data_IF_202491794189
#
_entry.id   IF_202491794189
#
_cell.length_a   1.000
_cell.length_b   1.000
_cell.length_c   1.000
_cell.angle_alpha   90.00
_cell.angle_beta   90.00
_cell.angle_gamma   90.00
#
_symmetry.space_group_name_H-M   'P 1'
#
loop_
_entity.id
_entity.type
_entity.pdbx_description
1 polymer ?
#
# COMPACT_ATOMS: atom_id res chain seq x y z
N UNK A 1 12.09 19.47 -7.73
CA UNK A 1 11.99 18.42 -8.21
C UNK A 1 13.73 17.97 -7.42
N UNK A 2 14.71 19.13 -7.56
CA UNK A 2 15.78 19.24 -6.50
C UNK A 2 15.63 18.74 -5.13
N UNK A 3 14.80 18.97 -4.40
CA UNK A 3 14.26 18.36 -3.28
C UNK A 3 14.25 17.87 -2.64
N UNK A 4 13.32 16.85 -3.55
CA UNK A 4 12.87 15.77 -3.48
C UNK A 4 13.84 14.46 -4.25
N UNK A 5 15.02 14.87 -4.72
CA UNK A 5 15.96 14.60 -5.08
C UNK A 5 16.69 14.19 -4.20
N UNK A 6 17.16 14.95 -3.13
CA UNK A 6 18.14 15.79 -1.78
C UNK A 6 17.88 14.37 -1.40
N UNK A 7 16.13 14.43 -0.80
CA UNK A 7 15.50 13.22 0.30
C UNK A 7 15.71 12.38 0.22
N UNK A 8 15.39 11.53 -1.32
CA UNK A 8 15.76 10.64 -1.80
C UNK A 8 17.26 10.05 -1.22
N UNK A 9 18.06 10.91 -1.74
CA UNK A 9 19.76 10.49 -1.34
C UNK A 9 20.09 9.86 -0.16
N UNK A 10 19.11 10.96 0.88
CA UNK A 10 19.32 11.29 2.24
C UNK A 10 18.67 9.54 2.91
N UNK A 11 17.42 9.22 2.80
CA UNK A 11 16.80 7.99 2.99
C UNK A 11 17.67 6.52 2.23
N UNK A 12 18.12 6.89 1.30
CA UNK A 12 19.23 5.57 0.46
C UNK A 12 20.07 5.43 1.85
N UNK A 13 21.35 7.06 2.05
CA UNK A 13 21.91 6.74 2.54
C UNK A 13 21.93 6.26 4.34
N UNK A 14 20.56 6.89 4.53
CA UNK A 14 20.13 5.94 5.78
C UNK A 14 20.32 5.00 6.24
N UNK A 15 19.31 4.29 4.75
CA UNK A 15 19.14 2.78 4.59
C UNK A 15 20.73 1.88 4.78
N UNK A 16 21.36 2.41 4.25
CA UNK A 16 22.92 1.98 3.46
C UNK A 16 23.35 1.99 5.09
N UNK A 17 23.52 3.06 5.65
CA UNK A 17 24.54 3.45 6.93
C UNK A 17 23.84 2.36 8.06
N UNK A 18 21.91 2.39 7.89
CA UNK A 18 21.78 1.34 8.83
C UNK A 18 22.09 0.00 8.42
N UNK A 19 21.93 -0.41 7.53
CA UNK A 19 22.32 -1.52 7.40
C UNK A 19 23.98 -2.02 7.20
N UNK A 20 24.82 -1.48 7.27
CA UNK A 20 25.79 -1.30 7.38
C UNK A 20 26.45 -1.80 8.85
N UNK A 21 25.85 -0.92 9.70
CA UNK A 21 26.34 -0.52 11.20
C UNK A 21 25.41 -1.72 12.16
N UNK A 22 24.43 -2.07 11.62
CA UNK A 22 23.29 -3.12 12.31
C UNK A 22 23.69 -5.11 11.66
N UNK A 23 24.48 -4.75 10.79
CA UNK A 23 25.28 -6.56 10.26
C UNK A 23 26.09 -7.11 11.29
N UNK A 24 26.50 -6.51 12.35
CA UNK A 24 27.20 -7.30 13.25
C UNK A 24 26.55 -7.59 14.84
N UNK A 25 25.25 -7.14 15.13
CA UNK A 25 24.21 -8.03 16.12
C UNK A 25 23.67 -8.96 15.27
N UNK A 26 23.84 -10.53 15.82
CA UNK A 26 23.24 -11.51 15.11
C UNK A 26 22.23 -12.24 16.54
N UNK A 27 21.21 -12.53 16.41
CA UNK A 27 20.03 -12.93 16.52
C UNK A 27 19.75 -14.47 16.86
N UNK A 28 19.21 -15.03 17.42
CA UNK A 28 18.13 -16.35 17.27
C UNK A 28 16.92 -16.36 17.05
N UNK A 29 16.52 -16.94 15.83
CA UNK A 29 15.38 -16.66 15.77
C UNK A 29 14.83 -17.97 15.81
N UNK A 30 13.31 -17.91 16.55
CA UNK A 30 12.33 -18.95 16.82
C UNK A 30 11.18 -19.00 16.04
N UNK A 31 11.31 -19.91 14.78
CA UNK A 31 10.16 -19.59 14.04
C UNK A 31 9.03 -20.18 14.69
N UNK A 32 9.25 -21.89 14.74
CA UNK A 32 8.56 -22.67 14.97
C UNK A 32 8.82 -23.21 16.41
N UNK A 33 8.43 -23.94 17.37
CA UNK A 33 9.10 -24.97 18.24
C UNK A 33 9.97 -26.18 17.80
N UNK A 34 10.97 -25.90 18.65
CA UNK A 34 12.02 -27.01 17.83
C UNK A 34 13.12 -25.89 16.51
N UNK A 35 12.51 -25.11 15.66
CA UNK A 35 12.88 -24.51 14.84
C UNK A 35 13.78 -23.42 15.11
N UNK A 36 15.12 -23.81 15.17
CA UNK A 36 15.63 -21.73 15.29
C UNK A 36 16.89 -21.96 14.87
N UNK A 37 16.57 -20.59 13.71
CA UNK A 37 17.62 -19.96 12.83
C UNK A 37 18.79 -18.96 13.75
N UNK A 38 19.93 -19.80 13.64
CA UNK A 38 21.03 -19.01 14.81
C UNK A 38 21.67 -18.20 14.10
N UNK A 39 22.30 -17.19 14.40
CA UNK A 39 23.13 -16.10 14.08
C UNK A 39 22.64 -15.59 13.03
N UNK A 40 21.41 -15.27 12.56
CA UNK A 40 20.85 -14.04 11.86
C UNK A 40 20.97 -12.97 12.08
N UNK A 41 21.86 -11.82 11.17
CA UNK A 41 21.75 -10.57 11.04
C UNK A 41 20.61 -9.88 11.43
N UNK A 42 20.79 -8.81 12.78
CA UNK A 42 18.96 -8.56 13.10
C UNK A 42 18.76 -7.13 12.31
N UNK A 43 19.54 -6.85 11.33
CA UNK A 43 19.87 -5.68 10.19
C UNK A 43 18.71 -6.74 9.33
N UNK A 44 18.71 -7.86 8.73
CA UNK A 44 18.04 -9.08 7.52
C UNK A 44 16.67 -8.83 8.68
N UNK A 45 16.76 -9.30 9.44
CA UNK A 45 15.04 -9.35 10.34
C UNK A 45 14.32 -7.90 10.35
N UNK A 46 14.98 -7.19 10.59
CA UNK A 46 14.38 -5.58 10.74
C UNK A 46 13.49 -5.06 9.27
N UNK A 47 14.76 -5.45 7.99
CA UNK A 47 14.44 -5.40 7.02
C UNK A 47 13.29 -6.62 6.23
N UNK A 48 13.04 -7.60 6.49
CA UNK A 48 12.11 -8.96 6.16
C UNK A 48 10.82 -7.98 6.62
N UNK A 49 10.69 -7.64 8.07
CA UNK A 49 9.96 -7.16 8.70
C UNK A 49 8.99 -6.06 8.21
N UNK A 50 9.94 -5.07 8.00
CA UNK A 50 9.29 -4.10 7.58
C UNK A 50 8.82 -3.82 5.89
N UNK A 51 9.55 -4.97 5.13
CA UNK A 51 9.23 -5.40 3.67
C UNK A 51 7.52 -6.19 3.76
N UNK A 52 7.62 -6.97 4.75
CA UNK A 52 6.00 -7.66 4.87
C UNK A 52 4.88 -6.54 5.43
N UNK A 53 5.64 -5.48 6.08
CA UNK A 53 4.57 -4.56 6.53
C UNK A 53 4.02 -3.50 5.27
N UNK A 54 5.06 -3.22 4.63
CA UNK A 54 4.90 -2.56 3.45
C UNK A 54 3.55 -3.48 2.51
N UNK A 55 4.17 -4.75 2.19
CA UNK A 55 3.73 -5.55 1.13
C UNK A 55 2.12 -5.45 1.62
N UNK A 56 1.87 -5.49 2.77
CA UNK A 56 0.47 -5.79 3.76
C UNK A 56 -0.03 -4.47 3.86
N UNK A 57 0.15 -3.02 3.47
CA UNK A 57 -0.45 -2.11 3.71
C UNK A 57 -0.64 -1.77 1.77
N UNK A 58 -0.13 -2.41 1.35
CA UNK A 58 -0.38 -1.70 -0.75
C UNK A 58 -1.57 -3.32 -0.52
N UNK A 59 -1.53 -4.07 -0.51
CA UNK A 59 -2.45 -5.17 -0.44
C UNK A 59 -3.70 -4.43 0.42
N UNK A 60 -3.88 -4.11 1.71
CA UNK A 60 -5.11 -3.45 2.44
C UNK A 60 -5.57 -2.30 1.66
N UNK A 61 -4.71 -1.54 1.05
CA UNK A 61 -4.98 0.08 -0.05
C UNK A 61 -5.49 -0.42 -1.27
N UNK A 62 -5.03 -1.49 -2.05
CA UNK A 62 -5.59 -1.84 -2.93
C UNK A 62 -6.80 -2.58 -3.05
N UNK A 63 -7.66 -3.70 -1.82
CA UNK A 63 -8.80 -3.50 -1.63
C UNK A 63 -9.80 -2.35 -1.54
N UNK A 64 -8.80 -1.24 -0.75
CA UNK A 64 -10.16 -0.22 -0.90
C UNK A 64 -10.44 1.16 -2.10
N UNK A 65 -9.51 0.43 -3.05
CA UNK A 65 -8.96 1.26 -4.39
C UNK A 65 -10.22 0.67 -5.17
N UNK A 66 -9.89 -0.80 -5.23
CA UNK A 66 -11.13 -1.65 -6.10
C UNK A 66 -12.22 -1.22 -5.57
N UNK A 67 -12.71 -1.12 -4.48
CA UNK A 67 -13.88 -0.99 -3.07
C UNK A 67 -14.40 0.61 -4.21
N UNK A 68 -13.76 1.74 -3.58
CA UNK A 68 -13.97 2.92 -4.42
C UNK A 68 -14.43 2.79 -6.09
N UNK A 69 -13.75 2.29 -6.58
CA UNK A 69 -13.91 1.99 -8.11
C UNK A 69 -15.74 1.54 -8.49
N UNK A 70 -15.57 0.64 -7.49
CA UNK A 70 -16.94 0.13 -7.75
C UNK A 70 -18.08 0.94 -7.12
N UNK A 71 -18.01 1.98 -6.55
CA UNK A 71 -19.02 2.60 -5.89
C UNK A 71 -18.99 3.93 -6.89
N UNK A 72 -17.85 4.41 -7.43
CA UNK A 72 -17.99 4.73 -8.64
C UNK A 72 -18.66 4.93 -9.62
N UNK A 73 -18.03 4.01 -9.88
CA UNK A 73 -19.31 2.76 -11.59
C UNK A 73 -20.70 3.08 -11.03
N UNK A 74 -20.96 2.16 -9.63
CA UNK A 74 -22.22 2.17 -9.25
C UNK A 74 -22.96 3.64 -8.94
N UNK A 75 -22.54 4.87 -8.80
CA UNK A 75 -22.91 6.50 -8.94
C UNK A 75 -23.26 6.95 -9.96
N UNK A 76 -22.21 6.49 -10.80
CA UNK A 76 -22.29 6.93 -12.70
C UNK A 76 -23.37 6.35 -12.97
N UNK A 77 -23.57 4.78 -12.99
CA UNK A 77 -25.13 4.52 -13.21
C UNK A 77 -25.82 4.62 -13.30
N UNK A 78 -26.34 5.13 -11.66
CA UNK A 78 -27.10 6.06 -11.04
C UNK A 78 -27.65 7.21 -11.51
N UNK A 79 -26.49 8.57 -11.34
CA UNK A 79 -26.64 9.62 -12.20
C UNK A 79 -27.00 9.50 -13.90
N UNK A 80 -26.80 7.98 -14.43
CA UNK A 80 -27.59 8.50 -15.54
C UNK A 80 -29.07 8.20 -16.10
N UNK A 81 -29.37 7.20 -14.75
CA UNK A 81 -30.74 6.74 -15.50
C UNK A 81 -31.60 7.82 -14.76
N UNK A 82 -31.39 8.80 -13.71
CA UNK A 82 -31.77 9.65 -12.98
C UNK A 82 -32.15 10.58 -14.32
N UNK A 83 -31.04 11.21 -14.72
CA UNK A 83 -31.27 12.15 -15.99
C UNK A 83 -32.24 11.53 -17.04
N UNK A 84 -31.59 10.56 -17.46
CA UNK A 84 -32.63 9.62 -18.90
C UNK A 84 -33.77 9.79 -18.25
N UNK A 85 -34.23 10.08 -16.93
CA UNK A 85 -36.10 9.66 -16.20
C UNK A 85 -36.49 11.47 -16.43
N UNK A 86 -35.57 12.23 -15.89
CA UNK A 86 -35.67 13.72 -16.21
C UNK A 86 -36.34 14.35 -17.50
N UNK A 87 -34.97 13.50 -18.92
CA UNK A 87 -35.79 14.23 -20.03
C UNK A 87 -36.65 13.26 -20.49
N UNK A 88 -37.11 12.31 -20.24
CA UNK A 88 -37.93 11.22 -20.54
C UNK A 88 -39.58 11.69 -20.36
N UNK A 89 -39.59 12.02 -19.18
CA UNK A 89 -40.62 13.00 -18.35
C UNK A 89 -41.09 14.34 -18.70
N UNK A 90 -39.79 14.93 -19.29
CA UNK A 90 -39.76 16.23 -19.82
C UNK A 90 -40.24 16.32 -21.50
N UNK A 91 -40.57 14.99 -22.25
CA UNK A 91 -40.86 14.84 -23.33
C UNK A 91 -42.88 14.48 -23.08
N UNK A 92 -43.08 13.44 -22.15
CA UNK A 92 -44.20 13.44 -21.58
C UNK A 92 -45.27 14.64 -21.48
N UNK A 93 -44.93 15.33 -21.33
CA UNK A 93 -45.49 16.82 -20.47
C UNK A 93 -45.67 17.95 -21.47
N UNK A 94 -45.27 17.20 -22.70
CA UNK A 94 -45.26 18.69 -24.33
C UNK A 94 -46.78 18.56 -24.99
N UNK A 95 -47.56 19.06 -24.54
CA UNK A 95 -49.03 19.45 -25.22
C UNK A 95 -48.94 19.10 -27.05
#
# INVERSE_FOLDING_TARGET
MFIRLILWIIIILFIVFFVIFNVEPKVNIHLFPGVILENIPLALVIFISFILGLLSGIILSLGQIIKYQLEIRKAKKKSHIEQKQIEGGEYEDKP
#
